data_IF_735683783354
#
_entry.id   IF_735683783354
#
_cell.length_a   1.000
_cell.length_b   1.000
_cell.length_c   1.000
_cell.angle_alpha   90.00
_cell.angle_beta   90.00
_cell.angle_gamma   90.00
#
_symmetry.space_group_name_H-M   'P 1'
#
loop_
_entity.id
_entity.type
_entity.pdbx_description
1 polymer ?
#
# COMPACT_ATOMS: atom_id res chain seq x y z
N UNK A 1 9.52 26.71 11.37
CA UNK A 1 7.59 26.13 10.71
C UNK A 1 7.83 25.03 11.46
N UNK A 2 6.82 24.33 12.36
CA UNK A 2 7.24 22.72 12.66
C UNK A 2 6.21 21.73 11.77
N UNK A 3 6.97 21.07 11.18
CA UNK A 3 6.46 20.61 10.26
C UNK A 3 5.60 19.48 10.97
N UNK A 4 3.82 19.73 10.37
CA UNK A 4 3.08 18.54 11.13
C UNK A 4 3.38 17.29 10.48
N UNK A 5 2.94 16.22 11.60
CA UNK A 5 3.31 15.02 11.20
C UNK A 5 2.31 14.68 10.29
N UNK A 6 3.16 13.59 9.31
CA UNK A 6 2.09 13.23 8.42
C UNK A 6 1.23 11.50 8.63
N UNK A 7 -0.66 12.06 8.50
CA UNK A 7 -1.47 11.02 8.93
C UNK A 7 -1.32 10.02 8.15
N UNK A 8 -0.71 8.78 8.65
CA UNK A 8 -0.89 7.55 7.49
C UNK A 8 -1.71 6.53 7.87
N UNK A 9 -3.02 6.52 7.07
CA UNK A 9 -4.30 5.73 6.90
C UNK A 9 -3.89 4.43 6.24
N UNK A 10 -4.32 3.49 6.94
CA UNK A 10 -4.56 1.90 6.23
C UNK A 10 -6.20 1.40 6.46
N UNK A 11 -6.30 1.69 4.93
CA UNK A 11 -7.46 1.24 4.36
C UNK A 11 -7.33 -0.66 4.99
N UNK A 12 -7.72 -1.20 4.88
CA UNK A 12 -8.01 -3.10 5.32
C UNK A 12 -9.47 -3.01 4.63
N UNK A 13 -9.01 -3.54 3.28
CA UNK A 13 -10.34 -4.50 2.64
C UNK A 13 -10.03 -6.03 1.83
N UNK A 14 -11.47 -6.94 1.64
CA UNK A 14 -11.29 -7.16 0.88
C UNK A 14 -11.61 -7.35 -0.89
N UNK A 15 -11.47 -7.87 -1.83
CA UNK A 15 -11.66 -7.84 -2.71
C UNK A 15 -13.00 -7.11 -3.31
N UNK A 16 -13.57 -6.45 -4.40
CA UNK A 16 -14.51 -6.00 -5.20
C UNK A 16 -15.61 -4.95 -4.00
N UNK A 17 -15.07 -4.61 -3.08
CA UNK A 17 -15.51 -3.57 -1.83
C UNK A 17 -15.32 -2.07 -2.38
N UNK A 18 -14.79 -1.56 -3.23
CA UNK A 18 -14.76 -0.07 -3.61
C UNK A 18 -13.82 0.87 -2.97
N UNK A 19 -12.35 -0.17 -2.43
CA UNK A 19 -11.76 0.01 -1.98
C UNK A 19 -10.90 0.96 -2.49
N UNK A 20 -10.46 0.21 -4.11
CA UNK A 20 -9.80 1.34 -5.31
C UNK A 20 -10.45 2.67 -5.19
N UNK A 21 -11.95 2.80 -5.59
CA UNK A 21 -12.66 3.97 -5.91
C UNK A 21 -12.05 5.08 -4.47
N UNK A 22 -12.13 4.49 -3.39
CA UNK A 22 -11.57 5.19 -2.03
C UNK A 22 -10.29 5.71 -1.92
N UNK A 23 -9.77 4.99 -2.67
CA UNK A 23 -7.81 5.12 -2.72
C UNK A 23 -8.04 6.28 -3.77
N UNK A 24 -8.43 6.30 -4.84
CA UNK A 24 -8.74 6.96 -5.97
C UNK A 24 -8.89 8.47 -5.44
N UNK A 25 -10.19 8.42 -4.81
CA UNK A 25 -10.32 9.53 -4.30
C UNK A 25 -9.24 10.13 -3.38
N UNK A 26 -8.68 9.60 -2.44
CA UNK A 26 -7.45 10.17 -1.88
C UNK A 26 -6.11 10.66 -2.84
N UNK A 27 -6.00 9.77 -3.65
CA UNK A 27 -4.93 10.30 -4.81
C UNK A 27 -5.32 11.39 -5.91
N UNK A 28 -6.65 11.99 -5.92
CA UNK A 28 -7.06 13.51 -6.59
C UNK A 28 -6.64 14.49 -5.77
N UNK A 29 -6.59 14.27 -4.06
CA UNK A 29 -5.88 14.99 -3.41
C UNK A 29 -4.64 15.71 -3.65
N UNK A 30 -4.53 16.75 -3.39
CA UNK A 30 -3.22 17.72 -3.57
C UNK A 30 -2.06 17.37 -2.32
N UNK A 31 -2.84 17.22 -1.47
CA UNK A 31 -2.73 16.61 0.02
C UNK A 31 -1.85 15.38 0.60
N UNK A 32 -2.26 13.93 -0.41
CA UNK A 32 -2.10 13.10 -0.46
C UNK A 32 -1.47 12.55 -1.00
N UNK A 33 -0.77 11.31 -1.01
CA UNK A 33 -0.36 10.52 -2.04
C UNK A 33 -0.82 9.00 -0.75
N UNK A 34 -0.93 8.09 -2.31
CA UNK A 34 -1.38 6.60 -2.04
C UNK A 34 -0.67 5.22 -2.75
N UNK A 35 -0.62 4.50 -2.38
CA UNK A 35 -0.12 3.18 -2.75
C UNK A 35 -1.23 1.61 -2.56
N UNK A 36 -0.85 1.11 -3.66
CA UNK A 36 -2.31 0.18 -3.75
C UNK A 36 -1.27 -1.32 -3.42
N UNK A 37 -2.03 -1.93 -2.18
CA UNK A 37 -1.58 -3.48 -2.11
C UNK A 37 -0.28 -3.78 -2.03
N UNK A 38 0.46 -2.83 -1.14
CA UNK A 38 1.95 -2.97 -0.72
C UNK A 38 2.17 -4.33 -0.09
N UNK A 39 1.35 -5.20 -0.10
CA UNK A 39 2.03 -6.43 0.78
C UNK A 39 1.35 -7.60 0.65
N UNK A 40 0.97 -7.37 -0.81
CA UNK A 40 0.44 -8.31 -1.69
C UNK A 40 1.71 -9.32 -2.64
N UNK A 41 2.37 -9.43 -2.37
CA UNK A 41 3.36 -10.27 -2.74
C UNK A 41 4.37 -11.39 -1.30
N UNK A 42 3.94 -10.34 -0.18
CA UNK A 42 4.10 -11.29 1.04
C UNK A 42 3.04 -12.37 0.96
N UNK A 43 1.58 -11.67 0.51
CA UNK A 43 0.64 -12.47 1.47
C UNK A 43 0.45 -13.57 0.18
N UNK A 44 0.96 -13.19 -1.03
CA UNK A 44 1.23 -14.93 -1.80
C UNK A 44 1.98 -15.63 -1.86
N UNK A 45 3.06 -15.13 -1.30
CA UNK A 45 4.21 -16.03 -0.51
C UNK A 45 3.79 -17.09 0.40
N UNK A 46 3.35 -16.29 1.39
CA UNK A 46 2.84 -16.86 2.83
C UNK A 46 2.12 -17.70 2.72
N UNK A 47 0.54 -17.42 1.59
CA UNK A 47 -0.78 -18.14 1.51
C UNK A 47 -0.66 -19.34 0.54
N UNK A 48 0.31 -19.39 -0.40
CA UNK A 48 0.34 -19.98 -1.82
C UNK A 48 -1.42 -19.83 -2.23
N UNK A 49 -1.91 -18.52 -2.23
CA UNK A 49 -3.11 -18.66 -2.76
C UNK A 49 -3.27 -18.60 -4.33
N UNK A 50 -3.59 -19.03 -5.21
CA UNK A 50 -4.18 -19.23 -6.67
C UNK A 50 -4.36 -17.83 -7.67
N UNK A 51 -3.01 -17.72 -8.21
CA UNK A 51 -2.64 -16.63 -8.98
C UNK A 51 -2.50 -16.76 -10.21
N UNK A 52 -2.96 -16.74 -11.22
CA UNK A 52 -2.17 -16.30 -12.89
C UNK A 52 -0.59 -15.82 -12.57
N UNK A 53 0.11 -16.38 -13.19
CA UNK A 53 1.49 -15.93 -13.20
C UNK A 53 2.23 -15.55 -12.03
N UNK A 54 2.08 -16.82 -10.99
CA UNK A 54 2.83 -16.94 -9.40
C UNK A 54 4.43 -16.96 -9.39
N UNK A 55 5.00 -17.36 -10.38
CA UNK A 55 6.15 -16.85 -10.25
C UNK A 55 6.64 -15.79 -10.86
N UNK A 56 6.32 -15.15 -11.60
CA UNK A 56 6.43 -13.80 -12.74
C UNK A 56 5.90 -12.79 -11.53
N UNK A 57 4.74 -13.38 -10.49
CA UNK A 57 4.58 -12.19 -9.76
C UNK A 57 5.21 -11.95 -8.45
N UNK A 58 6.04 -13.41 -8.39
CA UNK A 58 7.08 -13.57 -7.06
C UNK A 58 7.93 -12.77 -7.22
N UNK A 59 8.55 -12.32 -8.49
CA UNK A 59 9.71 -11.95 -9.09
C UNK A 59 9.40 -10.45 -9.06
N UNK A 60 8.63 -9.82 -9.02
CA UNK A 60 8.06 -8.30 -9.45
C UNK A 60 8.35 -8.14 -8.32
N UNK A 61 6.87 -9.02 -6.94
CA UNK A 61 6.49 -8.13 -5.90
C UNK A 61 7.81 -8.35 -4.84
N UNK A 62 7.58 -7.01 -3.78
CA UNK A 62 8.34 -7.55 -2.48
C UNK A 62 7.44 -8.46 -1.76
N UNK A 63 8.86 -9.47 -1.25
CA UNK A 63 8.33 -10.44 -0.79
C UNK A 63 8.27 -10.67 0.63
N UNK A 64 9.36 -10.02 1.61
CA UNK A 64 9.75 -9.44 2.79
C UNK A 64 8.48 -8.34 3.67
N UNK A 65 7.27 -8.88 3.91
CA UNK A 65 6.61 -8.02 4.65
C UNK A 65 6.93 -7.49 5.78
N UNK A 66 8.29 -7.10 6.28
CA UNK A 66 8.73 -6.43 7.22
C UNK A 66 9.87 -5.10 6.84
N UNK A 67 10.21 -5.43 5.93
CA UNK A 67 10.74 -4.68 4.45
C UNK A 67 9.78 -3.75 3.85
N UNK A 68 8.96 -4.43 3.89
CA UNK A 68 7.34 -3.57 3.00
C UNK A 68 6.91 -2.41 4.32
N UNK A 69 6.94 -2.85 5.82
CA UNK A 69 6.68 -2.18 6.22
C UNK A 69 7.17 -1.42 6.49
N UNK A 70 8.63 -1.56 6.93
CA UNK A 70 9.79 -0.34 7.20
C UNK A 70 9.81 0.70 6.32
N UNK A 71 9.68 0.04 4.83
CA UNK A 71 10.77 1.10 3.69
C UNK A 71 9.19 1.91 2.80
N UNK A 72 8.01 1.03 3.02
CA UNK A 72 6.80 1.58 2.19
C UNK A 72 6.04 2.36 3.16
N UNK A 73 5.50 1.80 4.24
CA UNK A 73 3.97 1.78 5.08
C UNK A 73 4.39 2.91 6.13
N UNK A 74 5.70 2.75 6.69
CA UNK A 74 6.49 3.51 7.90
C UNK A 74 7.26 4.92 6.98
N UNK A 75 7.22 5.05 5.47
CA UNK A 75 8.09 6.10 5.14
C UNK A 75 7.48 6.84 4.29
N UNK A 76 6.19 7.82 4.22
CA UNK A 76 5.52 8.44 3.95
C UNK A 76 6.58 9.36 2.72
N UNK A 77 5.80 9.92 1.70
CA UNK A 77 6.61 10.64 0.71
C UNK A 77 6.22 12.21 1.24
N UNK A 78 7.82 12.64 0.94
CA UNK A 78 8.40 14.50 1.29
C UNK A 78 6.73 15.29 1.14
N UNK A 79 6.61 16.15 1.66
CA UNK A 79 5.71 17.21 1.23
C UNK A 79 4.13 16.70 0.42
N UNK A 80 3.73 15.46 1.46
CA UNK A 80 2.57 15.17 1.84
C UNK A 80 2.19 15.11 3.23
N UNK A 81 0.54 15.29 3.53
CA UNK A 81 0.10 15.23 4.77
C UNK A 81 -0.54 14.27 5.18
N UNK A 82 -0.83 13.52 3.77
CA UNK A 82 -1.59 11.79 4.03
C UNK A 82 -1.05 11.12 2.92
N UNK A 83 -0.65 10.21 4.12
CA UNK A 83 -0.10 8.67 2.91
C UNK A 83 -0.96 8.17 3.36
N UNK A 84 -1.99 7.32 2.28
CA UNK A 84 -3.11 6.36 2.56
C UNK A 84 -2.29 5.01 1.46
N UNK A 85 -2.85 4.11 2.27
CA UNK A 85 -2.50 2.85 2.46
C UNK A 85 -3.54 1.66 2.26
N UNK A 86 -3.79 1.05 0.66
CA UNK A 86 -4.68 0.07 1.05
C UNK A 86 -3.81 -1.12 0.63
N UNK A 87 -4.69 -2.00 1.89
CA UNK A 87 -4.29 -3.44 2.32
C UNK A 87 -5.64 -4.03 1.69
#
# INVERSE_FOLDING_TARGET
MSERPVTIVNLLSGPRNVSTALMYSFAQRSDAAVVDEPLYGHYLRLTHAPQPHWEEMLEILETDGEKVVREVILRPPPGKSVWFIKN
#
